data_IF_031470479030
#
_entry.id   IF_031470479030
#
_cell.length_a   1.000
_cell.length_b   1.000
_cell.length_c   1.000
_cell.angle_alpha   90.00
_cell.angle_beta   90.00
_cell.angle_gamma   90.00
#
_symmetry.space_group_name_H-M   'P 1'
#
loop_
_entity.id
_entity.type
_entity.pdbx_description
1 polymer ?
#
# COMPACT_ATOMS: atom_id res chain seq x y z
N UNK A 1 86.93 49.59 -2.23
CA UNK A 1 86.82 48.24 -2.04
C UNK A 1 85.92 48.13 -1.20
N UNK A 2 84.57 48.02 -0.99
CA UNK A 2 84.00 48.05 0.50
C UNK A 2 83.13 46.62 0.09
N UNK A 3 83.39 45.45 0.44
CA UNK A 3 82.39 44.60 0.56
C UNK A 3 81.31 44.41 1.62
N UNK A 4 79.77 44.38 0.88
CA UNK A 4 78.78 44.47 1.79
C UNK A 4 78.63 43.11 1.92
N UNK A 5 78.16 42.99 3.09
CA UNK A 5 78.03 40.93 3.97
C UNK A 5 76.38 41.20 3.91
N UNK A 6 75.73 40.46 3.44
CA UNK A 6 74.66 40.21 3.28
C UNK A 6 74.45 39.17 4.55
N UNK A 7 73.26 39.75 5.41
CA UNK A 7 72.57 38.45 6.55
C UNK A 7 71.70 38.10 6.20
N UNK A 8 71.61 36.82 5.82
CA UNK A 8 70.09 36.25 5.42
C UNK A 8 69.72 35.40 6.64
N UNK A 9 68.71 36.35 7.25
CA UNK A 9 68.01 36.11 7.45
C UNK A 9 66.97 34.71 7.27
N UNK A 10 67.26 33.49 8.50
CA UNK A 10 66.53 32.18 7.76
C UNK A 10 65.25 32.42 8.65
N UNK A 11 64.09 32.37 8.56
CA UNK A 11 62.51 32.71 8.96
C UNK A 11 62.49 31.12 9.74
N UNK A 12 62.19 30.57 10.95
CA UNK A 12 62.23 29.15 11.06
C UNK A 12 60.41 29.19 10.82
N UNK A 13 60.04 28.66 10.19
CA UNK A 13 58.40 29.01 10.13
C UNK A 13 58.42 27.57 10.95
N UNK A 14 57.42 27.68 12.65
CA UNK A 14 56.95 26.77 13.35
C UNK A 14 55.35 26.32 12.66
N UNK A 15 55.55 25.31 11.69
CA UNK A 15 54.52 24.60 11.75
C UNK A 15 53.68 24.08 12.71
N UNK A 16 52.58 24.92 13.17
CA UNK A 16 52.13 24.22 14.67
C UNK A 16 51.09 23.05 13.77
N UNK A 17 51.42 21.96 13.93
CA UNK A 17 50.60 20.79 13.68
C UNK A 17 49.03 21.06 14.93
N UNK A 18 48.15 21.54 14.25
CA UNK A 18 47.04 21.37 14.73
C UNK A 18 46.45 20.02 14.36
N UNK A 19 46.79 18.96 15.95
CA UNK A 19 46.01 17.86 16.19
C UNK A 19 44.91 17.90 16.03
N UNK A 20 43.65 18.52 15.05
CA UNK A 20 42.31 17.83 15.39
C UNK A 20 41.94 16.61 15.72
N UNK A 21 41.64 16.72 17.11
CA UNK A 21 41.13 15.89 17.62
C UNK A 21 40.20 14.97 16.72
N UNK A 22 40.08 13.95 16.42
CA UNK A 22 39.23 13.06 15.91
C UNK A 22 37.96 13.46 16.39
N UNK A 23 36.74 14.47 16.41
CA UNK A 23 35.26 14.27 16.69
C UNK A 23 35.13 13.43 16.21
N UNK A 24 34.93 12.63 17.42
CA UNK A 24 34.21 11.19 17.30
C UNK A 24 32.38 12.01 17.31
N UNK A 25 32.06 12.12 16.55
CA UNK A 25 31.17 12.41 16.13
C UNK A 25 29.63 11.00 16.47
N UNK A 26 29.86 10.40 16.96
CA UNK A 26 29.40 9.21 17.80
C UNK A 26 28.45 10.31 18.36
N UNK A 27 27.73 10.65 18.12
CA UNK A 27 26.67 12.11 19.45
C UNK A 27 25.96 10.77 19.98
N UNK A 28 25.87 10.70 21.45
CA UNK A 28 25.34 9.96 22.41
C UNK A 28 23.30 9.92 22.19
N UNK A 29 22.94 8.98 22.06
CA UNK A 29 21.63 9.28 21.17
C UNK A 29 20.91 9.74 22.45
N UNK A 30 20.23 10.18 22.57
CA UNK A 30 18.29 10.54 23.27
C UNK A 30 18.08 8.85 23.71
N UNK A 31 17.78 8.29 24.49
CA UNK A 31 17.06 7.36 24.85
C UNK A 31 15.49 7.91 24.51
N UNK A 32 15.60 6.33 23.76
CA UNK A 32 13.82 6.95 22.96
C UNK A 32 13.68 7.05 21.69
N UNK A 33 15.08 7.55 21.04
CA UNK A 33 15.19 7.94 19.40
C UNK A 33 15.37 6.25 18.60
N UNK A 34 14.19 7.00 17.52
CA UNK A 34 14.47 5.47 16.53
C UNK A 34 15.27 5.98 15.65
N UNK A 35 16.44 4.99 15.24
CA UNK A 35 16.64 5.58 13.39
C UNK A 35 16.54 3.95 12.54
N UNK A 36 16.62 4.32 11.55
CA UNK A 36 17.00 3.07 10.43
C UNK A 36 18.07 2.63 9.95
N UNK A 37 18.57 1.83 9.54
CA UNK A 37 20.16 1.32 9.08
C UNK A 37 19.63 0.16 8.30
N UNK A 38 20.53 0.43 7.58
CA UNK A 38 20.98 -1.12 6.34
C UNK A 38 21.47 -2.25 6.91
N UNK A 39 21.82 -1.70 7.80
CA UNK A 39 22.67 -3.16 8.88
C UNK A 39 21.34 -4.19 8.89
N UNK A 40 22.14 -5.38 9.45
CA UNK A 40 21.22 -6.35 9.88
C UNK A 40 20.94 -6.45 11.37
N UNK A 41 21.59 -6.01 11.96
CA UNK A 41 21.56 -5.66 13.76
C UNK A 41 21.07 -4.19 14.05
N UNK A 42 20.63 -4.21 15.60
CA UNK A 42 20.59 -2.66 15.71
C UNK A 42 22.05 -2.29 16.69
N UNK A 43 22.95 -0.90 16.58
CA UNK A 43 23.87 -1.13 17.88
C UNK A 43 24.26 -1.42 18.69
N UNK A 44 25.01 -1.39 20.08
CA UNK A 44 25.16 -1.47 20.99
C UNK A 44 24.26 -0.36 21.93
N UNK A 45 23.61 -0.65 22.24
CA UNK A 45 22.67 0.72 23.28
C UNK A 45 21.06 0.50 23.04
N UNK A 46 21.35 0.41 21.56
CA UNK A 46 20.21 -0.05 20.38
C UNK A 46 19.11 -1.58 20.83
N UNK A 47 17.78 -1.31 20.56
CA UNK A 47 16.82 -2.54 20.71
C UNK A 47 16.36 -2.44 19.34
N UNK A 48 15.69 -3.73 18.93
CA UNK A 48 14.86 -3.82 17.60
C UNK A 48 13.54 -3.07 17.47
N UNK A 49 13.32 -2.12 16.94
CA UNK A 49 11.99 -1.71 17.12
C UNK A 49 10.48 -2.78 16.44
N UNK A 50 10.52 -3.87 16.85
CA UNK A 50 9.61 -4.89 16.65
C UNK A 50 8.64 -5.48 17.33
N UNK A 51 8.21 -4.79 18.53
CA UNK A 51 6.94 -4.87 19.84
C UNK A 51 7.98 -5.56 20.64
N UNK A 52 8.89 -5.94 20.90
CA UNK A 52 9.19 -6.51 22.21
C UNK A 52 9.09 -6.25 23.57
N UNK A 53 9.05 -7.12 23.91
CA UNK A 53 8.51 -6.89 25.78
C UNK A 53 9.96 -6.80 26.35
N UNK A 54 10.14 -5.73 26.89
CA UNK A 54 11.50 -5.23 28.22
C UNK A 54 11.20 -5.11 29.28
N UNK A 55 11.95 -5.98 30.20
CA UNK A 55 11.78 -5.33 31.63
C UNK A 55 12.03 -4.01 32.36
N UNK A 56 11.23 -3.80 32.80
CA UNK A 56 11.36 -2.21 33.54
C UNK A 56 12.49 -2.19 34.10
N UNK A 57 13.03 -2.70 35.08
CA UNK A 57 14.27 -2.89 35.91
C UNK A 57 15.64 -3.21 35.42
N UNK A 58 15.64 -3.28 33.99
CA UNK A 58 16.84 -2.93 33.65
C UNK A 58 16.63 -1.78 31.97
N UNK A 59 15.69 -0.94 31.99
CA UNK A 59 15.49 0.04 31.04
C UNK A 59 14.34 1.14 31.83
N UNK A 60 14.35 1.53 32.92
CA UNK A 60 13.41 2.26 33.60
C UNK A 60 13.70 3.38 33.02
N UNK A 61 14.67 4.23 32.71
CA UNK A 61 15.00 5.07 32.01
C UNK A 61 14.38 5.72 30.83
N UNK A 62 13.77 4.26 29.76
CA UNK A 62 13.09 4.35 28.75
C UNK A 62 11.80 4.24 28.77
N UNK A 63 11.31 3.22 29.82
CA UNK A 63 10.06 3.24 30.67
C UNK A 63 9.66 4.30 31.10
N UNK A 64 10.19 5.38 32.02
CA UNK A 64 9.86 6.98 32.27
C UNK A 64 9.22 7.80 31.20
N UNK A 65 10.11 7.10 30.11
CA UNK A 65 9.69 8.22 28.97
C UNK A 65 8.30 7.85 27.77
N UNK A 66 8.39 6.17 27.63
CA UNK A 66 7.05 5.81 26.37
C UNK A 66 6.28 5.13 27.81
N UNK A 67 6.72 4.75 28.87
CA UNK A 67 5.44 3.80 29.97
C UNK A 67 4.96 2.92 29.03
N UNK A 68 3.77 2.34 28.97
CA UNK A 68 3.13 1.35 28.39
C UNK A 68 2.33 1.28 26.93
N UNK A 69 3.01 2.64 26.34
CA UNK A 69 2.33 2.89 25.05
C UNK A 69 2.37 1.86 24.06
N UNK A 70 3.23 1.54 24.22
CA UNK A 70 3.23 0.39 22.76
C UNK A 70 2.77 -1.22 23.88
N UNK A 71 2.56 -1.63 24.81
CA UNK A 71 2.19 -2.64 25.61
C UNK A 71 2.84 -2.79 26.95
N UNK A 72 2.95 -3.99 27.27
CA UNK A 72 3.38 -4.38 28.59
C UNK A 72 2.29 -4.67 29.66
N UNK A 73 2.76 -4.95 31.13
CA UNK A 73 1.83 -4.79 31.54
C UNK A 73 2.31 -3.32 33.35
N UNK A 74 2.98 -2.57 32.51
CA UNK A 74 3.60 -1.30 33.54
C UNK A 74 3.78 -1.65 35.16
N UNK A 75 4.25 -2.65 35.16
CA UNK A 75 4.30 -2.97 36.54
C UNK A 75 6.18 -3.80 36.48
N UNK A 76 6.15 -4.78 35.83
CA UNK A 76 7.32 -5.87 35.45
C UNK A 76 7.96 -5.19 34.25
N UNK A 77 7.03 -4.89 32.97
CA UNK A 77 7.54 -5.21 32.06
C UNK A 77 6.57 -3.97 31.08
N UNK A 78 6.75 -3.41 29.92
CA UNK A 78 6.90 -2.71 28.98
C UNK A 78 6.93 -3.30 27.60
N UNK A 79 6.37 -2.97 26.14
CA UNK A 79 6.52 -2.78 25.07
C UNK A 79 7.08 -1.80 24.11
N UNK A 80 8.18 -2.10 23.36
CA UNK A 80 8.62 -1.47 22.28
C UNK A 80 8.02 -1.33 21.21
N UNK A 81 7.55 -0.15 20.02
CA UNK A 81 6.81 0.05 19.20
C UNK A 81 7.48 -1.03 18.08
N UNK A 82 6.43 -1.16 17.36
CA UNK A 82 6.48 -2.18 16.58
C UNK A 82 6.29 -1.17 15.15
N UNK A 83 7.36 -1.44 14.14
CA UNK A 83 7.34 -0.58 13.03
C UNK A 83 7.44 -1.55 11.50
N UNK A 84 7.31 -2.93 12.35
CA UNK A 84 6.98 -4.11 11.31
C UNK A 84 6.09 -3.64 10.43
N UNK A 85 6.32 -3.95 9.01
CA UNK A 85 5.25 -3.16 8.11
C UNK A 85 4.20 -2.24 8.20
N UNK A 86 4.73 -1.20 8.67
CA UNK A 86 4.18 0.09 8.90
C UNK A 86 4.83 1.40 8.65
N UNK A 87 4.21 2.52 8.36
CA UNK A 87 4.91 3.96 8.36
C UNK A 87 4.70 4.75 9.54
N UNK A 88 5.84 5.21 9.93
CA UNK A 88 5.57 5.89 10.89
C UNK A 88 5.00 7.45 10.45
N UNK A 89 4.07 8.09 11.27
CA UNK A 89 3.60 9.10 11.02
C UNK A 89 3.42 9.99 12.36
N UNK A 90 3.26 11.24 12.29
CA UNK A 90 3.27 12.20 13.53
C UNK A 90 2.42 12.19 14.38
N UNK A 91 2.40 12.20 15.54
CA UNK A 91 0.50 12.55 16.66
C UNK A 91 0.08 13.99 16.48
N UNK A 92 -1.61 13.87 16.31
CA UNK A 92 -1.87 14.83 16.46
C UNK A 92 -3.15 15.12 15.48
N UNK A 93 -3.80 16.27 15.44
CA UNK A 93 -4.68 16.60 14.45
C UNK A 93 -3.97 17.78 13.35
N UNK A 94 -3.95 17.15 11.91
CA UNK A 94 -3.65 18.44 10.99
C UNK A 94 -5.00 18.93 10.59
N UNK A 95 -5.11 20.15 10.06
CA UNK A 95 -6.08 20.62 9.33
C UNK A 95 -6.88 19.91 8.19
N UNK A 96 -7.99 19.46 8.54
CA UNK A 96 -8.52 18.75 7.57
C UNK A 96 -8.62 17.09 7.89
N UNK A 97 -7.50 16.64 8.19
CA UNK A 97 -7.10 15.17 8.94
C UNK A 97 -7.76 14.87 10.00
N UNK A 98 -7.27 13.38 10.19
CA UNK A 98 -7.80 12.65 11.15
C UNK A 98 -6.84 12.82 12.18
N UNK A 99 -7.56 12.90 13.56
CA UNK A 99 -6.30 12.95 14.50
C UNK A 99 -5.76 11.38 15.02
N UNK A 100 -4.72 11.45 15.45
CA UNK A 100 -3.61 10.27 15.45
C UNK A 100 -3.24 10.49 17.23
N UNK A 101 -2.93 9.18 17.81
CA UNK A 101 -2.65 9.02 18.74
C UNK A 101 -1.59 8.43 18.95
N UNK A 102 -0.42 8.76 20.28
CA UNK A 102 0.84 7.55 19.87
C UNK A 102 0.65 6.65 20.50
N UNK A 103 1.37 5.41 19.71
CA UNK A 103 0.99 4.21 19.73
C UNK A 103 0.07 3.46 19.11
N UNK A 104 -0.51 4.44 18.46
CA UNK A 104 -2.08 4.16 17.68
C UNK A 104 -1.70 3.17 16.66
N UNK A 105 -1.89 1.86 16.08
CA UNK A 105 -1.51 1.26 14.85
C UNK A 105 -2.83 0.74 14.12
N UNK A 106 -2.60 1.20 12.46
CA UNK A 106 -4.44 1.61 11.77
C UNK A 106 -3.49 1.40 10.80
N UNK A 107 -4.51 0.56 9.60
CA UNK A 107 -4.38 0.49 7.88
C UNK A 107 -3.79 -1.64 8.11
N UNK A 108 -4.09 -1.72 6.73
CA UNK A 108 -4.16 -3.58 6.48
C UNK A 108 -3.10 -3.22 4.99
N UNK A 109 -2.47 -3.99 5.08
CA UNK A 109 -1.82 -4.66 3.63
C UNK A 109 -2.84 -4.60 2.72
N UNK A 110 -3.55 -5.41 3.07
CA UNK A 110 -4.37 -5.81 1.70
C UNK A 110 -5.91 -5.02 1.95
N UNK A 111 -6.12 -4.85 0.78
CA UNK A 111 -7.82 -4.31 0.37
C UNK A 111 -8.76 -5.62 0.09
N UNK A 112 -9.47 -5.60 0.09
CA UNK A 112 -11.14 -6.83 -0.51
C UNK A 112 -12.34 -5.43 -0.68
N UNK A 113 -12.27 -5.37 -1.89
CA UNK A 113 -13.67 -3.89 -2.89
C UNK A 113 -14.42 -4.60 -2.43
N UNK A 114 -15.79 -4.39 -1.57
CA UNK A 114 -16.90 -4.61 -1.16
C UNK A 114 -18.19 -3.74 -2.36
N UNK A 115 -19.01 -4.67 -2.57
CA UNK A 115 -19.97 -3.94 -3.61
C UNK A 115 -20.89 -2.54 -3.46
N UNK A 116 -20.99 -2.00 -2.21
CA UNK A 116 -20.75 -0.65 -1.60
C UNK A 116 -19.88 0.69 -1.85
N UNK A 117 -18.74 -0.32 -2.43
CA UNK A 117 -17.52 0.57 -2.39
C UNK A 117 -16.60 0.99 -3.76
N UNK A 118 -17.64 0.32 -4.83
CA UNK A 118 -17.78 0.68 -6.14
C UNK A 118 -18.80 1.80 -6.00
N UNK A 119 -18.59 2.77 -6.83
CA UNK A 119 -19.80 3.78 -7.52
C UNK A 119 -20.76 2.73 -8.08
N UNK A 120 -21.95 3.57 -8.13
CA UNK A 120 -22.85 3.10 -8.88
C UNK A 120 -23.40 2.73 -10.26
N UNK A 121 -22.94 1.75 -10.87
CA UNK A 121 -22.94 1.23 -11.78
C UNK A 121 -24.13 0.53 -12.47
N UNK A 122 -23.77 0.03 -13.97
CA UNK A 122 -24.81 -0.43 -14.59
C UNK A 122 -24.69 -0.86 -15.86
N UNK A 123 -24.37 -2.12 -16.19
CA UNK A 123 -24.16 -3.12 -17.71
C UNK A 123 -25.47 -3.10 -18.12
N UNK A 124 -25.40 -2.20 -19.30
CA UNK A 124 -26.48 -2.51 -20.37
C UNK A 124 -26.56 -3.55 -21.00
N UNK A 125 -26.78 -4.78 -21.59
CA UNK A 125 -26.94 -5.56 -22.21
C UNK A 125 -28.02 -5.73 -23.63
N UNK A 126 -27.88 -5.29 -24.64
CA UNK A 126 -29.05 -4.70 -25.99
C UNK A 126 -28.99 -5.92 -26.67
N UNK A 127 -29.81 -6.51 -26.99
CA UNK A 127 -29.62 -7.98 -27.70
C UNK A 127 -30.89 -7.92 -28.59
N UNK A 128 -30.37 -8.00 -29.94
CA UNK A 128 -31.55 -7.44 -31.44
C UNK A 128 -31.74 -9.41 -31.91
N UNK A 129 -33.04 -9.43 -31.90
CA UNK A 129 -33.58 -10.80 -32.33
C UNK A 129 -34.37 -10.31 -33.73
N UNK A 130 -33.80 -11.06 -34.57
CA UNK A 130 -35.12 -10.55 -36.30
C UNK A 130 -34.82 -12.10 -36.19
N UNK A 131 -36.68 -12.64 -36.15
CA UNK A 131 -36.65 -13.86 -37.23
C UNK A 131 -37.39 -13.29 -38.63
N UNK A 132 -37.06 -13.96 -39.48
CA UNK A 132 -37.49 -13.89 -40.66
C UNK A 132 -37.84 -15.30 -41.25
N UNK A 133 -38.84 -15.07 -42.00
CA UNK A 133 -39.75 -15.50 -42.67
C UNK A 133 -39.35 -15.31 -44.64
N UNK A 134 -40.01 -17.00 -45.39
CA UNK A 134 -39.87 -16.41 -46.49
C UNK A 134 -41.35 -16.08 -47.18
N UNK A 135 -41.31 -15.08 -48.05
CA UNK A 135 -42.22 -14.76 -48.55
C UNK A 135 -42.90 -16.07 -49.52
N UNK A 136 -44.38 -16.10 -49.16
CA UNK A 136 -45.33 -16.98 -50.24
C UNK A 136 -45.37 -18.60 -49.28
N UNK A 137 -45.97 -19.65 -50.34
CA UNK A 137 -46.49 -20.49 -49.62
C UNK A 137 -45.79 -21.75 -49.09
N UNK A 138 -46.43 -22.05 -47.87
CA UNK A 138 -45.03 -22.78 -47.94
C UNK A 138 -44.62 -24.16 -48.66
N UNK A 139 -43.70 -24.76 -48.80
CA UNK A 139 -43.72 -26.13 -49.94
C UNK A 139 -42.94 -27.28 -49.51
N UNK A 140 -42.83 -27.28 -48.43
CA UNK A 140 -42.03 -28.76 -47.30
C UNK A 140 -43.05 -28.74 -46.01
N UNK A 141 -42.87 -30.17 -45.42
CA UNK A 141 -43.83 -30.39 -44.13
C UNK A 141 -42.80 -30.20 -43.24
N UNK A 142 -41.41 -30.22 -43.32
CA UNK A 142 -40.53 -30.81 -42.17
C UNK A 142 -39.81 -29.35 -42.13
N UNK A 143 -39.08 -29.30 -40.88
CA UNK A 143 -38.29 -28.31 -40.69
C UNK A 143 -36.87 -28.24 -41.41
N UNK A 144 -36.45 -29.50 -41.07
CA UNK A 144 -35.05 -29.27 -41.15
C UNK A 144 -34.30 -28.83 -42.59
N UNK A 145 -33.49 -27.90 -42.23
CA UNK A 145 -32.74 -27.09 -43.62
C UNK A 145 -33.51 -26.07 -44.45
N UNK A 146 -35.10 -26.09 -43.85
CA UNK A 146 -36.43 -24.84 -44.47
C UNK A 146 -36.60 -23.77 -43.33
N UNK A 147 -36.51 -22.34 -44.14
CA UNK A 147 -37.46 -21.02 -43.54
C UNK A 147 -38.75 -21.80 -43.24
N UNK A 148 -39.06 -20.57 -42.48
CA UNK A 148 -40.56 -20.54 -42.07
C UNK A 148 -41.03 -20.31 -43.32
N UNK A 149 -42.36 -20.13 -43.88
CA UNK A 149 -43.41 -19.73 -44.72
C UNK A 149 -44.55 -19.23 -44.13
N UNK A 150 -45.20 -18.29 -45.43
CA UNK A 150 -46.78 -17.84 -45.24
C UNK A 150 -47.35 -19.41 -44.75
N UNK A 151 -47.92 -19.25 -43.80
CA UNK A 151 -48.77 -20.53 -43.50
C UNK A 151 -50.20 -20.66 -44.06
N UNK A 152 -50.51 -20.06 -45.03
CA UNK A 152 -52.14 -20.10 -45.59
C UNK A 152 -52.42 -21.66 -46.54
N UNK A 153 -51.37 -22.73 -46.27
CA UNK A 153 -51.45 -23.93 -46.63
C UNK A 153 -50.94 -24.99 -45.54
N UNK A 154 -51.47 -26.01 -45.64
CA UNK A 154 -50.87 -27.05 -44.42
C UNK A 154 -49.40 -27.61 -44.22
N UNK A 155 -48.58 -26.80 -45.12
CA UNK A 155 -47.22 -26.64 -45.07
C UNK A 155 -46.50 -25.16 -44.74
N UNK A 156 -45.93 -25.03 -43.80
CA UNK A 156 -45.66 -23.87 -43.34
C UNK A 156 -43.99 -23.58 -43.12
N UNK A 157 -42.68 -24.58 -44.14
CA UNK A 157 -41.71 -24.40 -44.06
C UNK A 157 -41.54 -24.26 -45.80
N UNK A 158 -40.57 -24.13 -46.54
CA UNK A 158 -40.03 -22.96 -47.81
C UNK A 158 -38.34 -23.15 -47.64
N UNK A 159 -38.31 -24.29 -49.26
CA UNK A 159 -36.52 -23.92 -48.94
C UNK A 159 -36.30 -22.28 -49.76
N UNK A 160 -37.18 -21.38 -49.66
CA UNK A 160 -36.56 -20.35 -50.30
C UNK A 160 -35.94 -19.21 -49.57
N UNK A 161 -35.60 -18.47 -49.61
CA UNK A 161 -34.53 -17.73 -48.54
C UNK A 161 -35.68 -16.73 -48.19
N UNK A 162 -35.29 -16.45 -46.65
CA UNK A 162 -36.03 -15.60 -45.98
C UNK A 162 -35.74 -14.60 -46.08
N UNK A 163 -36.63 -13.36 -46.52
CA UNK A 163 -36.78 -12.66 -47.19
C UNK A 163 -37.50 -11.15 -45.86
N UNK A 164 -38.57 -11.63 -45.35
CA UNK A 164 -39.65 -10.58 -44.96
C UNK A 164 -39.48 -11.18 -43.21
N UNK A 165 -39.28 -9.42 -42.67
CA UNK A 165 -39.10 -9.87 -41.21
C UNK A 165 -40.07 -10.17 -40.45
N UNK A 166 -40.06 -10.69 -39.19
CA UNK A 166 -41.53 -11.02 -38.99
C UNK A 166 -41.86 -10.04 -37.79
N UNK A 167 -43.12 -9.67 -37.10
CA UNK A 167 -43.32 -9.03 -36.27
C UNK A 167 -42.80 -9.00 -34.86
N UNK A 168 -42.09 -7.86 -34.36
CA UNK A 168 -41.24 -7.95 -33.27
C UNK A 168 -41.89 -8.53 -32.06
N UNK A 169 -42.92 -8.96 -31.94
CA UNK A 169 -43.81 -9.80 -30.59
C UNK A 169 -44.04 -10.91 -30.99
N UNK A 170 -43.47 -11.42 -32.14
CA UNK A 170 -43.44 -13.68 -32.49
C UNK A 170 -42.31 -13.74 -31.96
N UNK A 171 -41.29 -13.05 -31.14
CA UNK A 171 -40.04 -14.00 -30.54
C UNK A 171 -39.97 -12.87 -29.21
N UNK A 172 -40.26 -13.81 -28.37
CA UNK A 172 -39.73 -13.15 -26.80
C UNK A 172 -38.39 -13.52 -26.43
N UNK A 173 -37.56 -12.78 -25.99
CA UNK A 173 -36.26 -13.00 -25.84
C UNK A 173 -36.21 -12.32 -24.22
N UNK A 174 -35.11 -12.96 -23.21
CA UNK A 174 -34.64 -12.25 -22.10
C UNK A 174 -32.67 -12.41 -22.08
N UNK A 175 -32.60 -10.93 -21.96
CA UNK A 175 -30.70 -11.19 -21.59
C UNK A 175 -30.54 -11.05 -20.32
N UNK A 176 -29.71 -11.83 -19.74
CA UNK A 176 -29.00 -11.64 -18.31
C UNK A 176 -27.82 -10.94 -18.64
N UNK A 177 -27.23 -10.59 -17.83
CA UNK A 177 -25.74 -10.08 -17.33
C UNK A 177 -25.33 -10.65 -16.16
N UNK A 178 -24.40 -11.77 -16.14
CA UNK A 178 -23.57 -12.02 -14.65
C UNK A 178 -23.02 -10.71 -14.12
N UNK A 179 -22.82 -10.86 -12.96
CA UNK A 179 -22.33 -10.32 -12.02
C UNK A 179 -21.19 -10.45 -12.32
N UNK A 180 -19.86 -9.34 -12.35
CA UNK A 180 -18.52 -9.40 -12.55
C UNK A 180 -18.03 -9.20 -11.31
N UNK A 181 -16.63 -9.70 -11.00
CA UNK A 181 -15.97 -9.33 -9.67
C UNK A 181 -15.68 -10.47 -9.04
N UNK A 182 -14.86 -10.82 -7.96
CA UNK A 182 -14.71 -11.83 -7.72
C UNK A 182 -14.17 -11.61 -5.85
N UNK A 183 -14.05 -10.24 -5.14
CA UNK A 183 -14.16 -9.69 -3.81
C UNK A 183 -12.61 -10.54 -3.66
N UNK A 184 -11.60 -10.36 -4.74
CA UNK A 184 -10.15 -10.58 -4.29
C UNK A 184 -9.26 -9.78 -3.22
N UNK A 185 -8.67 -9.95 -2.23
CA UNK A 185 -7.89 -9.15 -2.44
C UNK A 185 -6.27 -8.55 -3.22
N UNK A 186 -6.65 -7.09 -2.87
CA UNK A 186 -5.92 -6.27 -3.48
C UNK A 186 -4.64 -5.23 -2.87
N UNK A 187 -3.62 -5.72 -2.88
CA UNK A 187 -2.47 -5.52 -2.10
C UNK A 187 -2.38 -3.41 -2.11
N UNK A 188 -2.45 -3.02 -1.10
CA UNK A 188 -2.47 -1.77 -0.73
C UNK A 188 -0.71 -1.42 -0.40
N UNK A 189 -0.02 -2.02 -0.91
CA UNK A 189 1.22 -1.74 -0.57
C UNK A 189 1.76 -1.30 -1.79
N UNK A 190 2.88 0.37 -1.98
CA UNK A 190 3.60 0.72 -2.51
C UNK A 190 4.48 -0.20 -2.81
N UNK A 191 5.54 0.11 -3.68
CA UNK A 191 6.99 -0.14 -3.85
C UNK A 191 7.65 0.22 -2.42
N UNK A 192 8.48 -0.74 -1.62
CA UNK A 192 9.09 -0.20 -0.85
C UNK A 192 10.70 -0.93 -0.61
N UNK A 193 11.12 -0.52 0.43
CA UNK A 193 12.75 -1.26 0.46
C UNK A 193 12.93 -1.00 1.94
N UNK A 194 12.78 -2.90 2.79
CA UNK A 194 12.90 -3.34 3.85
C UNK A 194 14.25 -2.75 4.50
N UNK A 195 14.60 -1.59 5.39
CA UNK A 195 15.43 -1.33 6.70
C UNK A 195 15.25 -1.79 8.17
N UNK A 196 16.07 -1.90 8.44
CA UNK A 196 15.96 -2.14 10.22
C UNK A 196 15.86 -0.98 10.88
N UNK A 197 14.79 -0.64 11.43
CA UNK A 197 14.43 0.26 12.78
C UNK A 197 14.89 -0.14 13.90
N UNK A 198 15.46 0.83 15.08
CA UNK A 198 16.26 0.66 16.20
C UNK A 198 15.28 1.87 17.37
N UNK A 199 15.66 1.29 18.27
CA UNK A 199 15.29 2.37 19.46
C UNK A 199 16.56 2.40 20.04
N UNK A 200 16.61 3.55 21.10
CA UNK A 200 17.98 3.88 21.99
C UNK A 200 17.44 3.41 22.99
N UNK A 201 18.05 2.22 23.96
CA UNK A 201 17.96 2.04 25.18
C UNK A 201 18.49 2.49 25.71
N UNK A 202 19.79 2.99 25.48
CA UNK A 202 21.17 3.89 26.38
C UNK A 202 21.31 4.72 26.00
N UNK A 203 21.28 5.85 26.64
CA UNK A 203 21.83 7.18 25.80
C UNK A 203 21.63 8.42 27.37
N UNK A 204 21.24 9.75 26.54
CA UNK A 204 21.10 10.43 27.29
C UNK A 204 19.66 10.94 27.65
N UNK A 205 19.52 11.04 29.05
CA UNK A 205 17.82 11.46 29.11
C UNK A 205 17.62 12.44 28.49
N UNK A 206 16.30 12.45 27.64
CA UNK A 206 15.81 13.98 27.58
C UNK A 206 14.82 14.94 28.32
N UNK A 207 15.81 15.93 28.31
CA UNK A 207 14.86 17.05 29.57
C UNK A 207 13.96 17.08 28.32
N UNK A 208 12.66 17.62 29.64
CA UNK A 208 11.63 18.49 29.03
C UNK A 208 11.77 20.12 29.34
N UNK A 209 11.87 20.85 28.09
CA UNK A 209 11.35 22.44 28.16
C UNK A 209 10.88 22.91 28.38
#
# INVERSE_FOLDING_TARGET
MKQAAMIAALGAFTASLVTGGAANAQATPYIGTVMWTGANFCPIGWADANGQILAISQNDALFSLIGTTYGGDGVSTFGLPDLRGRVAIHTGQGPGLSSRVLGQMIGSETTTLTANQLPVHSHGATTQYVMRAAAGNGTTPAPAGANLADGRTSRIFTNAPSNVEMDASALSASTSVSNAGGNQPVSNMQPYLVVKACIAVEGIYPSRS
#
